data_IF_456625840836
#
_entry.id   IF_456625840836
#
_cell.length_a   1.000
_cell.length_b   1.000
_cell.length_c   1.000
_cell.angle_alpha   90.00
_cell.angle_beta   90.00
_cell.angle_gamma   90.00
#
_symmetry.space_group_name_H-M   'P 1'
#
loop_
_entity.id
_entity.type
_entity.pdbx_description
1 polymer ?
#
# COMPACT_ATOMS: atom_id res chain seq x y z
N UNK A 1 -27.43 -3.52 8.72
CA UNK A 1 -26.83 -4.26 9.33
C UNK A 1 -26.24 -4.40 10.62
N UNK A 2 -26.77 -3.30 11.39
CA UNK A 2 -26.32 -3.23 12.98
C UNK A 2 -27.19 -3.76 13.61
N UNK A 3 -28.12 -4.55 13.21
CA UNK A 3 -29.48 -5.35 14.00
C UNK A 3 -28.62 -6.66 13.55
N UNK A 4 -27.80 -7.48 12.96
CA UNK A 4 -27.23 -8.32 12.98
C UNK A 4 -26.28 -8.99 14.18
N UNK A 5 -26.55 -10.21 14.41
CA UNK A 5 -25.73 -10.99 15.48
C UNK A 5 -24.05 -10.67 15.16
N UNK A 6 -23.80 -11.18 14.22
CA UNK A 6 -22.55 -10.64 13.91
C UNK A 6 -21.09 -9.55 13.76
N UNK A 7 -22.42 -8.23 13.67
CA UNK A 7 -21.80 -6.84 13.83
C UNK A 7 -20.76 -6.50 14.78
N UNK A 8 -21.18 -6.99 15.84
CA UNK A 8 -20.39 -6.37 16.90
C UNK A 8 -19.03 -7.39 16.72
N UNK A 9 -19.07 -8.88 16.37
CA UNK A 9 -18.09 -9.54 16.22
C UNK A 9 -17.00 -9.43 14.94
N UNK A 10 -17.31 -8.11 14.17
CA UNK A 10 -17.03 -7.62 12.86
C UNK A 10 -16.24 -6.66 12.55
N UNK A 11 -14.90 -6.54 12.28
CA UNK A 11 -14.12 -5.58 11.89
C UNK A 11 -14.57 -5.19 10.13
N UNK A 12 -14.83 -4.20 9.85
CA UNK A 12 -15.37 -3.65 8.47
C UNK A 12 -14.04 -3.29 8.03
N UNK A 13 -13.41 -3.43 6.87
CA UNK A 13 -12.25 -3.20 6.17
C UNK A 13 -12.93 -2.54 4.89
N UNK A 14 -12.85 -0.91 4.21
CA UNK A 14 -13.63 -0.45 3.88
C UNK A 14 -12.46 0.44 3.01
N UNK A 15 -12.23 -0.21 1.63
CA UNK A 15 -11.32 0.57 0.59
C UNK A 15 -11.89 0.79 -0.77
N UNK A 16 -11.10 0.86 -1.92
CA UNK A 16 -11.51 0.87 -3.09
C UNK A 16 -10.41 0.69 -4.26
N UNK A 17 -10.42 0.10 -5.26
CA UNK A 17 -9.32 -0.46 -6.22
C UNK A 17 -8.44 0.82 -6.69
N UNK A 18 -9.50 2.12 -6.99
CA UNK A 18 -8.73 2.96 -7.90
C UNK A 18 -10.21 4.22 -7.59
N UNK A 19 -9.81 5.51 -7.83
CA UNK A 19 -11.16 6.63 -7.60
C UNK A 19 -11.70 6.65 -9.17
N UNK A 20 -12.67 6.98 -8.79
CA UNK A 20 -13.72 6.90 -10.04
C UNK A 20 -13.07 7.59 -11.32
N UNK A 21 -13.20 6.63 -12.41
CA UNK A 21 -12.40 7.68 -13.96
C UNK A 21 -13.29 8.80 -14.34
N UNK A 22 -14.82 9.11 -13.61
CA UNK A 22 -15.77 10.12 -13.67
C UNK A 22 -14.69 11.08 -12.96
N UNK A 23 -14.24 11.02 -11.77
CA UNK A 23 -13.79 11.74 -11.15
C UNK A 23 -13.62 13.48 -11.78
N UNK A 24 -13.75 14.75 -11.10
CA UNK A 24 -13.95 15.68 -11.67
C UNK A 24 -12.33 16.51 -11.14
N UNK A 25 -11.89 16.02 -10.14
CA UNK A 25 -10.68 16.90 -9.32
C UNK A 25 -9.65 16.01 -10.17
N UNK A 26 -8.79 17.62 -10.37
CA UNK A 26 -7.68 17.06 -11.55
C UNK A 26 -6.57 16.27 -10.45
N UNK A 27 -6.54 16.35 -9.49
CA UNK A 27 -5.66 15.62 -8.34
C UNK A 27 -5.91 14.01 -8.28
N UNK A 28 -6.99 13.28 -8.85
CA UNK A 28 -7.13 11.96 -9.05
C UNK A 28 -6.83 11.58 -10.63
N UNK A 29 -6.90 12.47 -11.51
CA UNK A 29 -6.44 12.17 -12.98
C UNK A 29 -4.96 12.07 -13.34
N UNK A 30 -4.36 11.91 -13.08
CA UNK A 30 -2.96 11.65 -12.72
C UNK A 30 -2.91 10.35 -12.73
N UNK A 31 -1.59 9.43 -13.35
CA UNK A 31 -0.88 7.97 -13.00
C UNK A 31 -1.06 7.47 -11.86
N UNK A 32 -0.45 8.82 -10.76
CA UNK A 32 -0.54 8.30 -9.17
C UNK A 32 -1.95 8.24 -8.61
N UNK A 33 -2.43 9.48 -8.45
CA UNK A 33 -3.40 9.99 -7.92
C UNK A 33 -4.86 9.34 -7.84
N UNK A 34 -5.11 8.62 -9.49
CA UNK A 34 -5.95 7.55 -9.90
C UNK A 34 -5.90 6.46 -8.53
N UNK A 35 -5.08 6.59 -7.70
CA UNK A 35 -4.98 5.14 -6.80
C UNK A 35 -4.58 5.30 -5.44
N UNK A 36 -5.26 7.44 -5.75
CA UNK A 36 -5.17 7.82 -3.82
C UNK A 36 -6.58 7.28 -3.57
N UNK A 37 -6.52 6.31 -2.69
CA UNK A 37 -8.05 5.90 -2.23
C UNK A 37 -7.80 6.11 -0.56
N UNK A 38 -9.13 6.46 -0.25
CA UNK A 38 -9.36 5.76 0.93
C UNK A 38 -8.87 4.57 1.83
N UNK A 39 -8.51 4.36 2.87
CA UNK A 39 -8.69 3.19 3.67
C UNK A 39 -9.40 2.98 5.13
N UNK A 40 -10.85 2.60 5.34
CA UNK A 40 -10.98 2.89 6.70
C UNK A 40 -11.26 1.38 7.42
N UNK A 41 -10.93 1.65 8.59
CA UNK A 41 -11.11 0.08 9.51
C UNK A 41 -12.08 0.71 10.71
N UNK A 42 -13.35 -0.59 10.47
CA UNK A 42 -14.31 0.09 11.91
C UNK A 42 -14.76 -1.18 12.69
N UNK A 43 -14.60 -0.86 13.64
CA UNK A 43 -15.19 -2.10 14.68
C UNK A 43 -16.71 -1.63 15.65
N UNK A 44 -17.46 -2.11 15.73
CA UNK A 44 -19.03 -1.77 16.69
C UNK A 44 -18.17 -1.08 18.21
N UNK A 45 -17.28 -1.88 19.11
CA UNK A 45 -16.71 -1.67 19.95
C UNK A 45 -16.40 -0.40 19.92
N UNK A 46 -15.97 0.39 18.72
CA UNK A 46 -15.24 1.83 18.80
C UNK A 46 -13.37 1.75 19.68
N UNK A 47 -13.35 1.07 19.29
CA UNK A 47 -11.54 0.61 19.68
C UNK A 47 -10.18 1.48 18.49
N UNK A 48 -11.66 1.23 17.12
CA UNK A 48 -10.68 2.07 16.06
C UNK A 48 -11.57 3.42 16.21
N UNK A 49 -10.97 4.01 16.46
CA UNK A 49 -10.94 5.70 16.11
C UNK A 49 -9.94 6.25 15.85
N UNK A 50 -9.93 7.45 15.02
CA UNK A 50 -9.01 8.70 14.81
C UNK A 50 -8.76 8.34 13.20
N UNK A 51 -7.97 9.62 12.82
CA UNK A 51 -7.56 9.95 11.42
C UNK A 51 -5.70 9.74 11.40
N UNK A 52 -5.69 9.09 11.05
CA UNK A 52 -4.25 8.59 10.02
C UNK A 52 -4.01 9.40 8.58
N UNK A 53 -2.77 10.13 8.65
CA UNK A 53 -2.37 10.75 7.23
C UNK A 53 -0.83 9.91 6.91
N UNK A 54 -0.78 8.78 7.62
CA UNK A 54 0.40 8.17 6.98
C UNK A 54 -0.27 7.09 5.76
N UNK A 55 0.48 7.15 4.49
CA UNK A 55 0.52 6.60 3.36
C UNK A 55 0.77 4.92 3.69
N UNK A 56 -0.59 4.73 3.07
CA UNK A 56 -0.85 3.53 3.44
C UNK A 56 -1.47 2.38 2.03
N UNK A 57 -1.32 1.31 1.98
CA UNK A 57 -1.69 0.62 0.47
C UNK A 57 -2.18 -0.92 0.68
N UNK A 58 -2.80 -1.36 -0.20
CA UNK A 58 -3.71 -2.65 -0.20
C UNK A 58 -2.96 -4.11 1.24
N UNK A 59 -1.82 -4.15 0.50
CA UNK A 59 -0.71 -5.00 0.97
C UNK A 59 -0.76 -4.68 2.70
N UNK A 60 -1.09 -3.78 3.29
CA UNK A 60 -0.77 -3.17 4.70
C UNK A 60 -2.18 -3.69 5.38
N UNK A 61 -3.51 -4.35 4.53
CA UNK A 61 -4.34 -4.17 5.10
C UNK A 61 -4.54 -6.11 6.16
N UNK A 62 -4.11 -7.06 5.30
CA UNK A 62 -3.36 -8.32 6.81
C UNK A 62 -2.99 -7.93 7.85
N UNK A 63 -1.70 -7.36 7.75
CA UNK A 63 -1.07 -7.38 8.70
C UNK A 63 -1.70 -6.19 9.51
N UNK A 64 -2.69 -5.23 9.15
CA UNK A 64 -3.16 -4.55 10.17
C UNK A 64 -4.22 -5.18 10.83
N UNK A 65 -5.12 -6.35 10.41
CA UNK A 65 -5.76 -7.15 11.00
C UNK A 65 -5.36 -7.53 11.61
N UNK A 66 -3.87 -8.57 11.57
CA UNK A 66 -3.65 -9.25 12.63
C UNK A 66 -2.88 -8.62 13.80
N UNK A 67 -2.58 -7.44 13.46
CA UNK A 67 -2.00 -6.87 14.61
C UNK A 67 -3.67 -6.40 15.49
N UNK A 68 -4.78 -5.98 14.93
CA UNK A 68 -6.02 -5.63 15.50
C UNK A 68 -6.38 -6.84 16.37
N UNK A 69 -5.90 -7.56 15.58
CA UNK A 69 -6.55 -9.30 16.49
C UNK A 69 -5.69 -9.63 17.49
N UNK A 70 -4.49 -9.39 17.74
CA UNK A 70 -3.63 -9.88 18.54
C UNK A 70 -2.89 -11.17 18.23
N UNK A 71 -2.64 -11.46 16.52
CA UNK A 71 -2.03 -12.52 16.11
C UNK A 71 -0.43 -12.41 16.27
N UNK A 72 0.36 -13.14 17.39
CA UNK A 72 1.29 -13.24 17.51
C UNK A 72 2.43 -14.66 16.69
N UNK A 73 1.86 -15.63 16.44
CA UNK A 73 2.62 -16.14 15.31
C UNK A 73 3.29 -15.64 14.13
N UNK A 74 4.45 -16.58 13.76
CA UNK A 74 5.48 -15.38 12.42
C UNK A 74 4.02 -15.69 10.98
N UNK A 75 4.42 -14.66 10.47
CA UNK A 75 3.05 -14.87 9.28
C UNK A 75 4.54 -13.96 8.03
N UNK A 76 4.12 -13.92 6.87
CA UNK A 76 4.82 -13.20 5.43
C UNK A 76 3.68 -12.53 5.11
N UNK A 77 4.20 -10.95 5.09
CA UNK A 77 3.72 -9.99 4.50
C UNK A 77 4.62 -9.53 3.67
N UNK A 78 4.46 -8.43 2.50
CA UNK A 78 4.95 -7.46 1.79
C UNK A 78 4.58 -5.93 2.72
N UNK A 79 3.61 -6.17 3.19
CA UNK A 79 2.98 -4.72 3.47
C UNK A 79 3.76 -4.42 5.45
N UNK A 80 3.18 -3.99 6.12
CA UNK A 80 3.29 -3.56 7.75
C UNK A 80 1.72 -2.95 8.33
N UNK A 81 1.52 -3.45 9.22
CA UNK A 81 0.37 -2.93 10.25
C UNK A 81 0.79 -1.06 10.11
N UNK A 82 -0.83 -0.60 9.42
CA UNK A 82 -0.74 1.03 9.75
C UNK A 82 -0.78 1.28 11.06
N UNK A 83 -0.92 0.82 12.08
CA UNK A 83 -0.61 1.13 12.72
C UNK A 83 0.78 1.89 13.60
N UNK A 84 1.60 1.08 13.52
CA UNK A 84 3.38 1.14 13.23
C UNK A 84 4.10 1.35 12.36
N UNK A 85 3.63 0.99 10.98
CA UNK A 85 4.33 1.34 10.22
C UNK A 85 4.88 2.60 9.67
N UNK A 86 6.26 2.72 8.96
CA UNK A 86 6.61 3.60 8.29
C UNK A 86 5.89 4.47 7.28
N UNK A 87 6.15 5.62 6.67
CA UNK A 87 5.01 6.43 5.90
C UNK A 87 5.38 5.56 4.26
N UNK A 88 5.16 4.25 3.87
CA UNK A 88 5.43 4.37 2.16
C UNK A 88 4.34 3.94 1.16
N UNK A 89 4.25 3.83 0.15
CA UNK A 89 3.47 2.92 -0.78
C UNK A 89 4.37 2.47 -1.89
N UNK A 90 4.06 1.58 -2.37
CA UNK A 90 4.62 1.12 -4.06
C UNK A 90 3.69 0.69 -4.93
N UNK A 91 3.76 1.79 -6.18
CA UNK A 91 2.93 1.73 -6.94
C UNK A 91 3.18 0.79 -8.70
N UNK A 92 2.80 -0.32 -8.73
CA UNK A 92 3.47 -1.37 -9.92
C UNK A 92 2.93 -0.62 -11.13
N UNK A 93 3.10 -0.78 -12.87
CA UNK A 93 2.21 -0.65 -13.20
C UNK A 93 3.34 -1.26 -14.83
N UNK A 94 3.18 -2.22 -15.13
CA UNK A 94 4.05 -2.66 -16.48
C UNK A 94 5.50 -2.94 -15.41
N UNK A 95 6.50 -2.14 -16.36
CA UNK A 95 7.40 -1.98 -15.89
C UNK A 95 8.47 -0.66 -15.80
N UNK A 96 7.47 0.30 -14.67
CA UNK A 96 7.11 1.20 -13.68
C UNK A 96 7.13 1.18 -12.58
N UNK A 97 7.76 1.09 -11.71
CA UNK A 97 7.93 1.39 -9.90
C UNK A 97 7.79 3.07 -9.57
N UNK A 98 7.12 2.74 -8.56
CA UNK A 98 6.34 4.36 -8.17
C UNK A 98 7.29 3.93 -6.79
N UNK A 99 7.83 4.12 -5.52
CA UNK A 99 7.70 4.63 -4.21
C UNK A 99 7.28 5.48 -4.03
N UNK A 100 6.48 5.92 -3.05
CA UNK A 100 5.42 7.10 -2.62
C UNK A 100 5.93 7.04 -0.97
N UNK A 101 6.58 8.33 -0.65
CA UNK A 101 6.85 8.48 0.60
C UNK A 101 6.39 10.05 0.98
N UNK A 102 6.38 10.52 2.33
CA UNK A 102 6.37 12.21 2.72
C UNK A 102 7.67 12.64 2.37
N UNK A 103 8.49 12.61 1.60
CA UNK A 103 9.55 12.93 1.44
C UNK A 103 9.14 13.13 -0.65
N UNK A 104 8.32 12.69 -1.05
CA UNK A 104 8.05 12.41 -2.55
C UNK A 104 8.01 11.58 -3.19
N UNK A 105 8.16 11.20 -4.36
CA UNK A 105 8.18 9.98 -4.97
C UNK A 105 9.46 9.42 -5.78
N UNK A 106 9.56 8.79 -5.45
CA UNK A 106 10.78 7.80 -6.62
C UNK A 106 10.49 6.87 -7.77
N UNK A 107 10.35 7.88 -8.66
CA UNK A 107 9.44 6.69 -10.11
C UNK A 107 10.84 5.99 -10.52
N UNK A 108 10.76 4.95 -11.05
CA UNK A 108 11.48 3.62 -11.82
C UNK A 108 10.93 3.25 -13.22
N UNK A 109 12.15 3.27 -13.86
CA UNK A 109 11.28 2.90 -15.41
C UNK A 109 12.69 2.24 -15.78
N UNK A 110 12.93 0.83 -15.47
CA UNK A 110 14.16 0.13 -16.45
C UNK A 110 15.41 0.77 -16.15
N UNK A 111 15.76 0.49 -14.84
CA UNK A 111 16.52 0.93 -13.90
C UNK A 111 16.89 2.37 -13.75
N UNK A 112 16.12 3.37 -14.48
CA UNK A 112 16.44 4.59 -14.49
C UNK A 112 15.24 5.32 -13.16
N UNK A 113 16.19 6.21 -12.49
CA UNK A 113 15.80 6.86 -11.12
C UNK A 113 15.34 8.09 -11.31
N UNK A 114 14.67 8.36 -10.71
CA UNK A 114 13.77 10.05 -10.85
C UNK A 114 12.80 10.59 -9.78
N UNK A 115 13.30 11.35 -9.10
CA UNK A 115 12.62 11.78 -7.79
C UNK A 115 12.02 13.53 -7.93
N UNK A 116 10.91 13.19 -7.55
CA UNK A 116 10.13 14.21 -7.84
C UNK A 116 8.93 14.66 -6.49
N UNK A 117 8.92 15.98 -5.83
CA UNK A 117 8.38 16.58 -4.82
C UNK A 117 6.64 16.26 -4.34
N UNK A 118 6.32 16.07 -5.64
CA UNK A 118 4.68 15.81 -5.97
C UNK A 118 4.24 14.77 -6.58
N UNK A 119 3.20 14.63 -6.45
CA UNK A 119 2.38 13.12 -6.82
C UNK A 119 2.14 13.15 -8.74
N UNK A 120 2.17 14.75 -8.73
CA UNK A 120 1.98 15.06 -10.34
C UNK A 120 3.20 14.65 -11.49
N UNK A 121 4.25 14.27 -10.79
CA UNK A 121 5.69 14.31 -11.43
C UNK A 121 5.86 15.10 -12.06
N UNK A 122 5.88 16.54 -11.88
CA UNK A 122 6.35 17.41 -12.17
C UNK A 122 7.92 18.24 -12.06
N UNK A 123 7.72 18.19 -10.09
CA UNK A 123 8.66 19.09 -9.76
C UNK A 123 9.97 18.25 -9.67
N UNK A 124 11.07 17.79 -9.92
CA UNK A 124 11.86 16.99 -10.05
C UNK A 124 12.61 17.46 -8.98
N UNK A 125 13.33 16.70 -8.23
CA UNK A 125 13.76 16.84 -6.91
C UNK A 125 15.14 15.72 -7.21
N UNK A 126 16.05 16.16 -6.14
CA UNK A 126 17.49 14.91 -6.12
C UNK A 126 17.23 13.57 -5.67
N UNK A 127 17.60 12.35 -6.29
CA UNK A 127 17.31 11.57 -5.96
C UNK A 127 17.81 10.51 -4.66
N UNK A 128 16.93 10.50 -3.58
CA UNK A 128 17.32 10.24 -2.56
C UNK A 128 17.76 8.26 -2.59
N UNK A 129 19.18 8.36 -1.69
CA UNK A 129 19.91 6.90 -2.11
C UNK A 129 19.39 5.45 -1.34
N UNK A 130 18.19 6.19 0.34
CA UNK A 130 17.60 5.42 0.45
C UNK A 130 16.33 5.07 0.01
N UNK A 131 16.05 5.75 -0.48
CA UNK A 131 14.78 5.45 -1.00
C UNK A 131 15.05 4.54 -2.32
N UNK A 132 15.83 4.51 -2.96
CA UNK A 132 16.39 3.70 -4.32
C UNK A 132 16.72 2.59 -3.59
N UNK A 133 17.66 2.14 -2.78
CA UNK A 133 18.26 1.09 -2.01
C UNK A 133 16.81 -0.08 -1.21
N UNK A 134 16.03 0.83 -1.05
CA UNK A 134 14.69 0.37 -0.24
C UNK A 134 13.71 -0.15 -1.15
N UNK A 135 13.76 0.54 -2.63
CA UNK A 135 13.15 0.16 -3.72
C UNK A 135 13.70 -1.36 -4.79
N UNK A 136 15.11 -0.89 -4.28
CA UNK A 136 15.65 -2.37 -4.71
C UNK A 136 15.50 -3.65 -4.63
N UNK A 137 15.37 -3.37 -3.20
CA UNK A 137 15.53 -4.90 -2.13
C UNK A 137 14.28 -4.74 -2.11
N UNK A 138 13.37 -4.21 -2.31
CA UNK A 138 11.60 -4.61 -2.24
C UNK A 138 11.47 -5.40 -3.45
N UNK A 139 11.79 -4.93 -5.08
CA UNK A 139 11.73 -5.28 -6.02
C UNK A 139 12.42 -6.77 -5.87
N UNK A 140 13.60 -6.81 -5.62
CA UNK A 140 14.06 -8.02 -5.63
C UNK A 140 13.55 -9.03 -4.63
N UNK A 141 13.05 -8.80 -3.18
CA UNK A 141 12.00 -9.85 -2.67
C UNK A 141 10.65 -10.08 -3.16
N UNK A 142 10.00 -8.97 -3.53
CA UNK A 142 8.87 -9.26 -4.13
C UNK A 142 9.25 -10.38 -5.32
N UNK A 143 9.85 -10.09 -6.63
CA UNK A 143 10.32 -10.91 -7.74
C UNK A 143 10.54 -12.46 -6.94
N UNK A 144 11.18 -12.54 -6.56
CA UNK A 144 11.70 -13.86 -5.38
C UNK A 144 10.54 -14.74 -5.08
N UNK A 145 9.48 -14.38 -4.25
CA UNK A 145 7.82 -14.32 -3.54
C UNK A 145 7.36 -14.85 -4.82
N UNK A 146 7.12 -14.31 -5.91
CA UNK A 146 6.37 -14.54 -7.26
C UNK A 146 6.78 -15.36 -7.80
N UNK A 147 8.25 -16.16 -7.59
CA UNK A 147 8.67 -17.08 -8.62
C UNK A 147 8.37 -18.15 -7.26
N UNK A 148 8.60 -17.99 -5.96
CA UNK A 148 8.45 -19.04 -5.80
C UNK A 148 7.31 -19.22 -5.69
N UNK A 149 6.02 -18.49 -5.74
CA UNK A 149 4.54 -19.08 -5.29
C UNK A 149 4.09 -19.55 -6.24
N UNK A 150 4.45 -19.31 -7.56
CA UNK A 150 4.27 -19.86 -9.21
C UNK A 150 4.85 -21.22 -9.12
N UNK A 151 6.24 -21.59 -8.54
CA UNK A 151 6.90 -22.89 -8.54
C UNK A 151 6.29 -23.65 -7.14
N UNK A 152 5.33 -23.26 -6.12
CA UNK A 152 4.39 -24.24 -5.30
C UNK A 152 2.99 -24.64 -6.27
N UNK A 153 3.04 -23.55 -6.37
CA UNK A 153 1.33 -23.98 -7.53
C UNK A 153 1.36 -24.83 -8.07
N UNK A 154 2.78 -24.76 -8.80
CA UNK A 154 2.78 -25.51 -10.46
C UNK A 154 3.62 -27.28 -9.87
N UNK A 155 4.13 -27.30 -8.48
CA UNK A 155 4.30 -28.78 -8.66
C UNK A 155 4.35 -29.35 -7.13
N UNK A 156 3.54 -28.67 -6.71
CA UNK A 156 2.67 -29.40 -5.27
C UNK A 156 1.06 -29.72 -5.54
N UNK A 157 0.88 -30.33 -6.25
CA UNK A 157 -0.41 -30.52 -7.13
C UNK A 157 -0.32 -32.28 -6.40
#
# INVERSE_FOLDING_TARGET
IKNEKWFNNTIFVITADHTSPKSVDKNYKNKIGRYSIPMLFYSADNTLKGQSNVITQHIDIMPSLLDVLGYKKPYFSFGESVFYKNSWAIHKNNKRYCLITEKGILNNIDENYSSFSDWRLKNRIENDKGNIKFLKSFKQHYSKSMIYNHIKLKYEL
#
